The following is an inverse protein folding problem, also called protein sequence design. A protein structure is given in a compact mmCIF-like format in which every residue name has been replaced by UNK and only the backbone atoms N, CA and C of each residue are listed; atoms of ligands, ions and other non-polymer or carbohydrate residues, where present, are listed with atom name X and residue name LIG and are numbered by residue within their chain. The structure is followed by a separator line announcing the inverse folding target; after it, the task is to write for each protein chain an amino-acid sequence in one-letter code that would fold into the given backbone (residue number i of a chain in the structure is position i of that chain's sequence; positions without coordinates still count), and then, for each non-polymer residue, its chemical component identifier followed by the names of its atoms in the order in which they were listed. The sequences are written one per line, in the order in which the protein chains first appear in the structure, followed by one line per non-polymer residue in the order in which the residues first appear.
data_IF_697049020087
#
_entry.id   IF_697049020087
#
_cell.length_a   1.000
_cell.length_b   1.000
_cell.length_c   1.000
_cell.angle_alpha   90.00
_cell.angle_beta   90.00
_cell.angle_gamma   90.00
#
_symmetry.space_group_name_H-M   'P 1'
#
loop_
_entity.id
_entity.type
_entity.pdbx_description
1 polymer ?
#
# COMPACT_ATOMS: atom_id res chain seq x y z
N UNK A 1 -5.15 0.63 -28.06
CA UNK A 1 -5.59 -0.52 -27.04
C UNK A 1 -6.71 0.20 -26.30
N UNK A 2 -8.00 0.01 -25.70
CA UNK A 2 -9.38 0.49 -25.30
C UNK A 2 -9.39 0.80 -24.15
N UNK A 3 -8.90 2.23 -23.73
CA UNK A 3 -9.29 2.89 -21.61
C UNK A 3 -9.86 1.27 -20.95
N UNK A 4 -10.81 1.25 -21.68
CA UNK A 4 -12.00 -0.19 -21.07
C UNK A 4 -11.36 -1.46 -20.67
N UNK A 5 -10.58 -2.05 -21.64
CA UNK A 5 -9.69 -3.22 -21.44
C UNK A 5 -8.21 -3.24 -20.29
N UNK A 6 -7.99 -1.74 -20.49
CA UNK A 6 -6.78 -1.32 -19.27
C UNK A 6 -7.67 -0.99 -17.58
N UNK A 7 -8.83 -0.32 -17.96
CA UNK A 7 -9.67 -0.45 -16.52
C UNK A 7 -9.78 -1.85 -16.12
N UNK A 8 -10.17 -2.84 -16.79
CA UNK A 8 -10.40 -4.31 -16.22
C UNK A 8 -9.31 -5.07 -15.86
N UNK A 9 -7.73 -4.80 -16.53
CA UNK A 9 -6.71 -5.01 -16.37
C UNK A 9 -6.14 -4.76 -14.83
N UNK A 10 -6.58 -3.49 -14.62
CA UNK A 10 -5.86 -2.41 -13.52
C UNK A 10 -6.74 -2.93 -12.04
N UNK A 11 -7.59 -3.75 -12.30
CA UNK A 11 -8.56 -3.88 -11.52
C UNK A 11 -8.80 -5.50 -11.49
N UNK A 12 -8.47 -6.36 -12.35
CA UNK A 12 -7.90 -7.57 -11.80
C UNK A 12 -6.69 -8.12 -11.10
N UNK A 13 -5.89 -7.35 -11.55
CA UNK A 13 -4.72 -7.15 -11.04
C UNK A 13 -4.49 -6.63 -9.29
N UNK A 14 -4.88 -5.40 -9.06
CA UNK A 14 -5.41 -4.91 -8.29
C UNK A 14 -6.21 -5.87 -6.92
N UNK A 15 -7.44 -6.44 -7.58
CA UNK A 15 -8.28 -7.28 -6.97
C UNK A 15 -7.60 -8.74 -6.62
N UNK A 16 -6.53 -9.10 -7.47
CA UNK A 16 -5.86 -10.58 -7.50
C UNK A 16 -4.35 -10.18 -5.97
N UNK A 17 -3.78 -9.10 -6.03
CA UNK A 17 -3.32 -8.41 -5.28
C UNK A 17 -3.96 -8.49 -3.89
N UNK A 18 -4.74 -7.50 -3.62
CA UNK A 18 -5.83 -7.52 -2.57
C UNK A 18 -6.13 -8.70 -2.01
N UNK A 19 -6.30 -9.68 -2.53
CA UNK A 19 -6.55 -11.20 -2.16
C UNK A 19 -5.38 -11.92 -1.66
N UNK A 20 -4.59 -11.87 -2.40
CA UNK A 20 -2.98 -12.30 -2.25
C UNK A 20 -2.43 -11.39 -0.53
N UNK A 21 -2.73 -10.34 -0.24
CA UNK A 21 -2.27 -9.88 0.93
C UNK A 21 -3.25 -9.87 2.02
N UNK A 22 -4.73 -10.05 1.59
CA UNK A 22 -5.53 -10.71 2.44
C UNK A 22 -5.18 -11.66 3.09
N UNK A 23 -5.29 -12.85 2.32
CA UNK A 23 -4.87 -14.60 2.72
C UNK A 23 -3.46 -14.09 3.67
N UNK A 24 -2.75 -13.42 3.22
CA UNK A 24 -0.92 -13.54 4.00
C UNK A 24 -1.16 -13.22 5.32
N UNK A 25 -1.96 -12.13 5.70
CA UNK A 25 -2.24 -11.04 7.25
C UNK A 25 -3.36 -12.59 7.98
N UNK A 26 -4.03 -12.85 7.15
CA UNK A 26 -5.28 -13.73 7.53
C UNK A 26 -4.31 -15.24 8.43
N UNK A 27 -3.79 -15.56 7.23
CA UNK A 27 -3.38 -17.12 7.12
C UNK A 27 -2.09 -17.26 8.20
N UNK A 28 -1.40 -16.03 8.03
CA UNK A 28 -0.03 -16.07 9.19
C UNK A 28 0.32 -16.08 10.21
N UNK A 29 -1.01 -15.95 10.95
CA UNK A 29 -1.41 -16.00 12.57
C UNK A 29 -1.65 -17.14 13.00
N UNK A 30 -2.52 -18.35 11.91
CA UNK A 30 -2.77 -19.49 12.56
C UNK A 30 -1.95 -20.78 12.15
N UNK A 31 -0.60 -20.22 11.49
CA UNK A 31 0.20 -20.90 11.05
C UNK A 31 1.58 -20.76 11.63
N UNK A 32 2.45 -22.44 12.28
CA UNK A 32 3.55 -22.37 12.77
C UNK A 32 4.68 -21.70 12.09
N UNK A 33 6.08 -21.33 12.96
CA UNK A 33 7.07 -21.07 12.05
C UNK A 33 8.01 -22.06 11.83
N UNK A 34 8.30 -22.86 10.34
CA UNK A 34 8.31 -23.77 10.13
C UNK A 34 7.79 -24.79 9.14
N UNK A 35 6.42 -24.23 9.13
CA UNK A 35 5.35 -25.16 8.16
C UNK A 35 5.49 -24.78 6.41
N UNK A 36 5.56 -25.66 5.69
CA UNK A 36 5.96 -25.81 4.28
C UNK A 36 4.70 -24.35 3.67
N UNK A 37 3.72 -24.03 4.06
CA UNK A 37 2.79 -22.88 3.50
C UNK A 37 3.28 -21.78 3.93
N UNK A 38 4.48 -21.32 4.90
CA UNK A 38 4.87 -19.70 5.19
C UNK A 38 6.03 -20.08 4.06
N UNK A 39 6.43 -20.97 2.99
CA UNK A 39 7.67 -20.59 2.01
C UNK A 39 6.10 -19.88 0.76
N UNK A 40 5.39 -19.68 0.76
CA UNK A 40 4.33 -19.17 -0.45
C UNK A 40 4.19 -17.45 0.50
N UNK A 41 4.44 -17.30 1.58
CA UNK A 41 4.17 -15.86 2.37
C UNK A 41 5.46 -14.97 2.43
N UNK A 42 5.44 -13.80 1.92
CA UNK A 42 6.97 -12.98 2.60
C UNK A 42 6.91 -13.01 4.57
N UNK A 43 7.64 -12.67 5.00
CA UNK A 43 8.07 -12.67 6.12
C UNK A 43 7.46 -12.19 7.64
N UNK A 44 6.64 -12.69 8.32
CA UNK A 44 5.61 -11.61 9.25
C UNK A 44 5.67 -10.21 9.13
N UNK A 45 7.13 -9.96 9.21
CA UNK A 45 7.70 -7.99 9.98
C UNK A 45 7.23 -7.34 8.38
N UNK A 46 6.87 -7.85 7.32
CA UNK A 46 6.58 -7.18 6.03
C UNK A 46 4.88 -7.28 6.11
N UNK A 47 4.03 -7.91 6.81
CA UNK A 47 2.62 -7.75 6.91
C UNK A 47 2.42 -6.61 8.02
N UNK A 48 3.07 -5.94 8.60
CA UNK A 48 3.45 -4.83 9.47
C UNK A 48 3.74 -3.64 8.41
N UNK A 49 5.02 -4.04 7.87
CA UNK A 49 5.98 -2.83 7.55
C UNK A 49 5.12 -2.04 6.02
N UNK A 50 4.22 -3.11 5.24
CA UNK A 50 4.39 -2.34 4.06
C UNK A 50 2.73 -1.34 4.48
N UNK A 51 1.69 -1.49 5.01
CA UNK A 51 0.68 -0.41 5.92
C UNK A 51 1.07 0.43 6.08
N UNK A 52 2.40 0.16 7.04
CA UNK A 52 3.26 1.47 7.60
C UNK A 52 4.07 2.69 6.54
N UNK A 53 4.27 1.71 6.03
CA UNK A 53 5.17 2.97 5.03
C UNK A 53 4.08 3.33 3.72
N UNK A 54 2.96 2.61 3.75
CA UNK A 54 2.15 3.34 3.00
C UNK A 54 1.33 4.61 3.28
N UNK A 55 0.82 4.89 5.08
CA UNK A 55 0.57 5.44 5.93
C UNK A 55 1.29 6.86 5.67
N UNK A 56 2.93 6.35 6.59
CA UNK A 56 3.76 7.41 6.40
C UNK A 56 3.99 7.99 5.00
N UNK A 57 4.07 7.50 3.91
CA UNK A 57 3.84 8.09 2.73
C UNK A 57 2.80 8.97 1.99
N UNK A 58 1.85 8.34 2.76
CA UNK A 58 0.51 9.50 2.04
C UNK A 58 0.73 10.72 3.59
N UNK A 59 1.33 10.41 4.28
CA UNK A 59 1.31 11.36 5.71
C UNK A 59 2.08 12.43 5.35
N UNK A 60 3.12 12.20 4.83
CA UNK A 60 4.37 12.82 4.00
C UNK A 60 4.07 13.60 3.21
N UNK A 61 3.57 13.04 1.92
CA UNK A 61 3.02 13.89 1.13
C UNK A 61 2.19 14.87 1.23
N UNK A 62 1.15 14.87 2.42
CA UNK A 62 0.11 15.62 2.47
C UNK A 62 0.85 16.80 3.48
N UNK A 63 1.83 16.52 4.58
CA UNK A 63 2.37 17.53 4.74
C UNK A 63 3.03 18.66 3.98
N UNK A 64 4.26 17.75 3.19
CA UNK A 64 4.55 18.05 2.07
C UNK A 64 4.07 19.35 1.30
N UNK A 65 2.52 18.79 0.48
CA UNK A 65 1.82 19.45 -0.06
C UNK A 65 1.14 20.85 0.66
N UNK A 66 0.90 20.48 1.80
CA UNK A 66 -0.15 21.59 2.86
C UNK A 66 1.59 22.31 3.08
N UNK A 67 2.40 22.24 3.77
CA UNK A 67 3.60 23.45 3.51
C UNK A 67 4.18 24.17 2.29
N UNK A 68 3.86 23.56 1.25
CA UNK A 68 3.97 23.95 -0.14
C UNK A 68 3.21 25.00 -0.61
N UNK A 69 1.85 24.76 0.31
CA UNK A 69 0.25 25.63 -0.13
C UNK A 69 0.35 27.08 0.60
N UNK A 70 1.32 27.05 2.16
CA UNK A 70 1.45 27.88 2.93
C UNK A 70 2.69 28.87 2.54
N UNK A 71 3.69 27.74 2.09
CA UNK A 71 5.31 28.86 1.62
C UNK A 71 4.62 30.00 0.31
N UNK A 72 3.83 29.58 -0.44
CA UNK A 72 3.16 30.22 -1.60
C UNK A 72 2.06 31.35 -1.44
N UNK A 73 1.24 31.10 -0.64
CA UNK A 73 0.15 31.98 -0.07
C UNK A 73 0.96 33.33 0.75
N UNK A 74 1.87 32.97 1.43
CA UNK A 74 2.53 33.57 2.65
C UNK A 74 3.61 34.63 1.92
N UNK A 75 3.99 34.37 0.45
CA UNK A 75 4.60 35.14 -0.45
C UNK A 75 3.93 35.77 -1.32
N UNK A 76 2.71 36.26 -1.27
CA UNK A 76 1.74 36.63 -2.74
C UNK A 76 1.23 37.80 -1.75
N UNK A 77 0.97 37.55 -0.44
CA UNK A 77 0.56 38.68 0.65
C UNK A 77 0.92 39.89 1.07
N UNK A 78 2.48 39.80 0.61
CA UNK A 78 4.00 40.75 0.69
C UNK A 78 4.08 41.32 -0.90
#
# INVERSE_FOLDING_TARGET
MSNKSLGFAVTGIGGSLFFYYTLWIIVTPFVDKGHWIQNYFPEREWAFLIPSLVLISGITILFTFIGLVMVKSGRLKQ
#
